data_IF_265148969235
#
_entry.id   IF_265148969235
#
_cell.length_a   1.000
_cell.length_b   1.000
_cell.length_c   1.000
_cell.angle_alpha   90.00
_cell.angle_beta   90.00
_cell.angle_gamma   90.00
#
_symmetry.space_group_name_H-M   'P 1'
#
loop_
_entity.id
_entity.type
_entity.pdbx_description
1 polymer ?
#
# COMPACT_ATOMS: atom_id res chain seq x y z
N UNK A 1 14.64 -19.77 -0.50
CA UNK A 1 14.51 -18.63 -1.74
C UNK A 1 15.69 -19.18 -2.87
N UNK A 2 15.62 -18.86 -3.90
CA UNK A 2 16.75 -19.05 -4.68
C UNK A 2 16.97 -17.65 -5.44
N UNK A 3 18.14 -17.55 -4.14
CA UNK A 3 19.04 -15.85 -3.83
C UNK A 3 19.76 -15.58 -5.21
N UNK A 4 20.09 -16.00 -6.44
CA UNK A 4 20.74 -15.30 -7.28
C UNK A 4 20.10 -16.42 -8.35
N UNK A 5 18.89 -15.73 -9.37
CA UNK A 5 18.83 -15.44 -10.42
C UNK A 5 18.72 -14.83 -11.25
N UNK A 6 19.52 -14.55 -12.65
CA UNK A 6 19.41 -14.07 -13.91
C UNK A 6 18.03 -13.48 -14.93
N UNK A 7 17.73 -14.33 -14.81
CA UNK A 7 16.08 -14.33 -15.84
C UNK A 7 14.57 -15.44 -15.11
N UNK A 8 13.98 -15.11 -15.83
CA UNK A 8 13.17 -16.03 -15.50
C UNK A 8 12.74 -17.73 -16.50
N UNK A 9 13.76 -17.24 -16.81
CA UNK A 9 13.76 -18.64 -17.46
C UNK A 9 14.75 -19.40 -16.05
N UNK A 10 15.68 -19.48 -15.62
CA UNK A 10 16.62 -19.64 -14.84
C UNK A 10 16.07 -20.34 -13.76
N UNK A 11 14.85 -18.98 -13.24
CA UNK A 11 13.84 -19.11 -12.15
C UNK A 11 12.97 -20.42 -12.38
N UNK A 12 12.72 -20.79 -13.45
CA UNK A 12 11.70 -22.19 -14.12
C UNK A 12 12.56 -23.50 -13.68
N UNK A 13 13.39 -23.10 -14.62
CA UNK A 13 15.16 -24.49 -14.05
C UNK A 13 14.82 -24.71 -12.77
N UNK A 14 14.97 -23.86 -11.99
CA UNK A 14 15.70 -24.15 -10.06
C UNK A 14 14.63 -24.87 -9.80
N UNK A 15 12.73 -24.08 -9.96
CA UNK A 15 11.84 -24.46 -9.98
C UNK A 15 11.73 -26.05 -9.80
N UNK A 16 11.74 -26.17 -11.13
CA UNK A 16 11.86 -27.61 -11.82
C UNK A 16 12.69 -28.40 -10.86
N UNK A 17 14.17 -28.36 -10.73
CA UNK A 17 15.05 -29.27 -10.33
C UNK A 17 14.67 -29.40 -8.64
N UNK A 18 13.73 -28.56 -7.85
CA UNK A 18 13.20 -28.52 -6.38
C UNK A 18 12.34 -29.28 -6.71
N UNK A 19 11.37 -29.14 -7.64
CA UNK A 19 9.64 -30.17 -7.40
C UNK A 19 10.67 -31.45 -7.55
N UNK A 20 11.33 -31.84 -8.67
CA UNK A 20 11.93 -33.13 -8.98
C UNK A 20 12.66 -34.13 -8.01
N UNK A 21 13.32 -32.69 -6.95
CA UNK A 21 14.16 -33.67 -6.04
C UNK A 21 13.13 -33.54 -4.91
N UNK A 22 12.40 -32.94 -4.36
CA UNK A 22 11.82 -32.73 -3.24
C UNK A 22 10.17 -33.06 -3.14
N UNK A 23 9.29 -32.60 -4.51
CA UNK A 23 7.72 -33.19 -4.01
C UNK A 23 7.50 -34.74 -4.40
N UNK A 24 6.43 -35.34 -3.45
CA UNK A 24 6.63 -36.45 -3.47
C UNK A 24 5.90 -36.89 -4.64
N UNK A 25 4.82 -35.99 -5.53
CA UNK A 25 4.22 -36.26 -6.72
C UNK A 25 4.75 -35.50 -7.62
N UNK A 26 5.33 -35.22 -8.60
CA UNK A 26 6.25 -34.25 -9.21
C UNK A 26 5.04 -33.86 -10.43
N UNK A 27 4.53 -35.06 -11.06
CA UNK A 27 3.86 -34.67 -11.72
C UNK A 27 2.16 -33.76 -11.94
N UNK A 28 2.09 -34.18 -10.39
CA UNK A 28 0.88 -32.98 -9.82
C UNK A 28 1.19 -31.62 -10.30
N UNK A 29 2.56 -30.94 -10.52
CA UNK A 29 2.73 -29.68 -10.73
C UNK A 29 3.42 -29.54 -12.45
N UNK A 30 2.50 -29.18 -13.41
CA UNK A 30 3.24 -29.40 -14.62
C UNK A 30 4.23 -28.16 -14.90
N UNK A 31 5.08 -28.41 -15.81
CA UNK A 31 5.92 -27.28 -16.21
C UNK A 31 5.11 -25.82 -16.65
N UNK A 32 3.73 -26.22 -17.02
CA UNK A 32 3.26 -24.86 -17.33
C UNK A 32 2.61 -24.32 -16.63
N UNK A 33 2.53 -24.56 -14.95
CA UNK A 33 2.29 -24.18 -13.52
C UNK A 33 3.66 -23.53 -12.88
N UNK A 34 4.54 -24.15 -12.90
CA UNK A 34 6.36 -23.49 -12.56
C UNK A 34 6.66 -22.61 -13.77
N UNK A 35 6.33 -22.37 -15.03
CA UNK A 35 6.41 -21.15 -15.78
C UNK A 35 5.94 -20.01 -15.50
N UNK A 36 4.48 -20.20 -14.88
CA UNK A 36 3.53 -19.54 -14.58
C UNK A 36 3.93 -18.40 -13.16
N UNK A 37 4.55 -19.72 -11.77
CA UNK A 37 5.06 -19.29 -10.58
C UNK A 37 6.36 -18.39 -10.68
N UNK A 38 7.16 -18.99 -12.23
CA UNK A 38 8.74 -18.47 -12.51
C UNK A 38 8.29 -16.82 -12.64
N UNK A 39 7.16 -16.87 -13.82
CA UNK A 39 6.98 -15.46 -14.52
C UNK A 39 6.20 -14.93 -13.60
N UNK A 40 5.46 -14.87 -12.52
CA UNK A 40 4.87 -13.88 -11.67
C UNK A 40 6.25 -13.43 -10.75
N UNK A 41 6.60 -14.41 -9.61
CA UNK A 41 7.98 -14.09 -9.22
C UNK A 41 8.73 -13.11 -9.71
N UNK A 42 9.12 -13.46 -10.96
CA UNK A 42 10.34 -12.43 -11.57
C UNK A 42 9.61 -10.92 -11.73
N UNK A 43 8.22 -11.05 -12.12
CA UNK A 43 7.23 -9.77 -12.41
C UNK A 43 7.36 -9.17 -11.27
N UNK A 44 7.28 -9.41 -9.91
CA UNK A 44 7.15 -8.87 -8.44
C UNK A 44 8.75 -8.47 -8.13
N UNK A 45 9.59 -9.61 -8.53
CA UNK A 45 11.15 -9.00 -8.16
C UNK A 45 11.33 -7.62 -8.98
N UNK A 46 11.10 -7.63 -10.77
CA UNK A 46 11.18 -6.36 -11.85
C UNK A 46 10.78 -5.27 -10.68
N UNK A 47 9.49 -5.27 -9.83
CA UNK A 47 8.65 -4.00 -9.28
C UNK A 47 9.21 -4.05 -8.19
N UNK A 48 9.96 -4.98 -7.31
CA UNK A 48 10.94 -4.64 -6.21
C UNK A 48 9.90 -4.87 -5.30
N UNK A 49 8.24 -5.84 -5.91
CA UNK A 49 7.51 -6.46 -4.59
C UNK A 49 7.97 -7.78 -4.05
N UNK A 50 8.93 -8.04 -4.24
CA UNK A 50 9.76 -9.20 -3.13
C UNK A 50 9.55 -8.55 -1.81
N UNK A 51 9.42 -8.83 -0.51
CA UNK A 51 9.01 -8.52 0.84
C UNK A 51 10.55 -9.38 1.18
N UNK A 52 11.74 -9.13 1.54
CA UNK A 52 13.02 -9.41 2.18
C UNK A 52 12.84 -9.08 3.59
N UNK A 53 11.76 -9.13 4.15
CA UNK A 53 11.98 -7.98 5.35
C UNK A 53 13.02 -6.72 5.58
N UNK A 54 13.94 -6.60 6.21
CA UNK A 54 14.59 -5.13 6.80
C UNK A 54 15.60 -4.97 5.74
N UNK A 55 15.54 -5.69 4.79
CA UNK A 55 15.96 -5.59 3.10
C UNK A 55 15.47 -5.22 2.32
N UNK A 56 14.08 -4.67 2.16
CA UNK A 56 13.10 -4.51 1.16
C UNK A 56 13.19 -2.81 1.39
N UNK A 57 12.53 -2.56 0.03
CA UNK A 57 12.38 -1.40 -0.35
C UNK A 57 10.81 -0.84 -0.11
N UNK A 58 9.99 -0.44 0.13
CA UNK A 58 8.93 0.18 -0.04
C UNK A 58 8.80 1.62 -0.59
N UNK A 59 7.89 1.59 -1.51
CA UNK A 59 7.41 2.79 -2.96
C UNK A 59 6.94 3.41 -1.62
N UNK A 60 7.04 4.48 -1.73
CA UNK A 60 6.12 6.13 -1.19
C UNK A 60 5.41 6.74 -2.66
N UNK A 61 4.08 6.53 -2.54
CA UNK A 61 3.16 7.56 -3.76
C UNK A 61 3.64 8.63 -3.46
N UNK A 62 4.59 9.25 -4.80
CA UNK A 62 4.24 10.92 -5.20
C UNK A 62 3.19 11.35 -4.64
N UNK A 63 1.95 11.10 -5.18
CA UNK A 63 0.77 12.07 -4.98
C UNK A 63 0.30 11.66 -3.34
N UNK A 64 0.76 11.08 -2.45
CA UNK A 64 0.83 10.98 -1.14
C UNK A 64 1.50 11.93 -0.45
N UNK A 65 2.68 12.47 -1.11
CA UNK A 65 3.96 13.31 -0.81
C UNK A 65 3.25 14.83 -1.26
N UNK A 66 2.68 14.95 -2.60
CA UNK A 66 2.20 16.11 -3.02
C UNK A 66 1.46 17.00 -1.85
N UNK A 67 -0.07 15.67 -1.65
CA UNK A 67 -0.66 16.01 -0.83
C UNK A 67 -0.68 16.64 0.28
N UNK A 68 0.70 16.31 0.96
CA UNK A 68 0.55 16.78 2.18
C UNK A 68 2.07 17.99 2.51
N UNK A 69 2.80 18.28 1.18
CA UNK A 69 3.62 19.39 0.87
C UNK A 69 3.40 20.67 1.14
N UNK A 70 3.89 21.38 1.78
CA UNK A 70 3.20 22.59 2.31
C UNK A 70 2.35 22.98 3.13
N UNK A 71 1.60 21.87 3.97
CA UNK A 71 0.94 21.90 5.09
C UNK A 71 1.57 22.02 6.27
N UNK A 72 1.33 22.93 7.07
CA UNK A 72 1.45 23.75 8.02
C UNK A 72 2.27 22.00 9.35
N UNK A 73 1.51 21.06 9.10
CA UNK A 73 2.10 19.53 9.62
C UNK A 73 2.91 18.59 8.78
N UNK A 74 2.98 19.07 7.76
CA UNK A 74 3.58 18.13 6.29
C UNK A 74 4.14 17.70 6.92
N UNK A 75 5.94 17.74 7.31
CA UNK A 75 6.70 17.19 7.15
C UNK A 75 6.60 16.29 8.38
N UNK A 76 5.68 16.24 9.43
CA UNK A 76 5.42 15.33 10.88
C UNK A 76 4.51 14.68 9.72
N UNK A 77 3.37 14.87 9.20
CA UNK A 77 2.81 13.50 8.59
C UNK A 77 3.59 12.86 7.16
N UNK A 78 4.32 13.34 6.87
CA UNK A 78 5.31 12.40 5.80
C UNK A 78 6.30 11.55 6.93
N UNK A 79 6.90 12.37 7.74
CA UNK A 79 7.62 11.44 8.53
C UNK A 79 6.70 10.48 9.00
N UNK A 80 5.49 10.53 9.63
CA UNK A 80 4.23 9.54 10.02
C UNK A 80 4.14 8.70 9.07
N UNK A 81 3.87 8.73 7.69
CA UNK A 81 3.61 7.88 6.81
C UNK A 81 4.60 7.52 6.22
N UNK A 82 6.04 7.26 5.88
CA UNK A 82 7.07 7.01 6.15
C UNK A 82 7.46 5.34 6.99
N UNK A 83 7.12 6.42 8.25
CA UNK A 83 7.30 5.23 9.08
C UNK A 83 6.13 4.09 9.17
N UNK A 84 4.66 4.43 8.97
CA UNK A 84 3.85 3.36 8.71
C UNK A 84 4.31 2.44 7.37
N UNK A 85 4.23 3.27 6.24
CA UNK A 85 4.06 2.03 5.09
C UNK A 85 5.80 0.97 5.40
N UNK A 86 6.81 1.06 6.31
CA UNK A 86 8.00 0.60 7.02
C UNK A 86 7.24 -0.52 7.33
N UNK A 87 6.27 -0.23 8.40
CA UNK A 87 5.76 -1.49 9.31
C UNK A 87 4.55 -2.15 8.65
N UNK A 88 3.93 -1.65 7.91
CA UNK A 88 2.56 -1.97 7.72
C UNK A 88 2.52 -1.95 5.66
N UNK A 89 2.84 -1.21 5.17
CA UNK A 89 2.82 -1.17 3.54
C UNK A 89 3.00 -2.57 2.60
N UNK A 90 3.60 -3.41 3.30
CA UNK A 90 4.00 -4.92 2.95
C UNK A 90 2.41 -5.49 3.32
N UNK A 91 1.78 -5.32 3.75
CA UNK A 91 0.53 -5.66 4.36
C UNK A 91 -0.62 -5.17 3.91
N UNK A 92 -1.30 -4.95 2.70
CA UNK A 92 -2.42 -3.77 2.43
C UNK A 92 -3.82 -4.38 3.31
N UNK A 93 -4.52 -3.46 3.44
CA UNK A 93 -5.63 -3.57 4.25
C UNK A 93 -4.97 -4.45 5.82
N UNK A 94 -4.03 -4.16 6.62
CA UNK A 94 -3.80 -4.64 7.93
C UNK A 94 -3.75 -3.88 8.54
N UNK A 95 -4.81 -4.25 9.67
CA UNK A 95 -5.39 -3.11 10.70
C UNK A 95 -4.69 -3.08 11.99
N UNK A 96 -4.07 -1.59 12.15
CA UNK A 96 -3.01 -1.81 13.18
C UNK A 96 -3.59 -0.58 14.10
N UNK A 97 -2.90 -0.65 15.48
CA UNK A 97 -3.50 0.55 16.82
C UNK A 97 -2.33 1.66 16.44
N UNK A 98 -2.57 2.78 16.65
CA UNK A 98 -1.97 3.85 16.74
C UNK A 98 -1.93 4.55 18.31
N UNK A 99 -0.59 3.59 18.72
CA UNK A 99 -0.01 4.35 20.47
C UNK A 99 1.06 5.47 20.10
N UNK A 100 0.85 6.51 20.05
CA UNK A 100 1.89 7.53 19.98
C UNK A 100 2.96 7.52 21.09
N UNK A 101 2.09 7.13 22.28
CA UNK A 101 3.29 7.17 23.49
C UNK A 101 4.17 5.98 23.57
N UNK A 102 3.86 4.80 23.24
CA UNK A 102 4.04 3.32 22.68
C UNK A 102 5.41 3.46 21.62
N UNK A 103 5.15 4.12 20.31
CA UNK A 103 5.80 4.46 19.49
C UNK A 103 6.97 5.39 20.06
N UNK A 104 6.56 6.48 20.38
CA UNK A 104 7.85 7.05 21.62
C UNK A 104 8.88 6.31 21.96
N UNK A 105 8.30 5.53 23.05
CA UNK A 105 8.88 4.77 23.89
C UNK A 105 10.04 4.18 23.48
N UNK A 106 9.13 3.28 22.18
CA UNK A 106 9.87 2.68 21.29
C UNK A 106 11.29 2.79 20.46
N UNK A 107 11.58 4.34 20.33
CA UNK A 107 12.46 5.21 19.54
C UNK A 107 11.59 4.96 18.36
N UNK A 108 10.82 4.77 18.12
CA UNK A 108 10.42 4.82 16.64
C UNK A 108 10.24 6.15 16.09
N UNK A 109 9.56 6.75 16.13
CA UNK A 109 9.78 8.23 15.91
C UNK A 109 9.57 9.67 17.28
N UNK A 110 10.53 10.26 16.65
CA UNK A 110 11.20 11.98 17.89
C UNK A 110 10.41 12.69 17.30
N UNK A 111 8.85 13.17 17.38
CA UNK A 111 8.00 13.92 17.38
C UNK A 111 6.78 14.09 18.68
N UNK A 112 6.75 14.86 18.66
CA UNK A 112 5.71 15.37 20.26
C UNK A 112 4.49 14.47 20.25
N UNK A 113 3.89 13.95 21.06
CA UNK A 113 2.59 13.25 20.84
C UNK A 113 1.36 14.34 20.24
N UNK A 114 1.13 15.44 20.87
CA UNK A 114 0.36 16.34 20.02
C UNK A 114 0.57 16.50 18.59
N UNK A 115 1.66 17.15 18.02
CA UNK A 115 2.28 16.71 16.75
C UNK A 115 1.98 15.29 15.65
N UNK A 116 2.35 14.43 16.57
CA UNK A 116 1.41 13.29 15.75
C UNK A 116 0.19 13.08 15.49
N UNK A 117 -0.39 13.37 16.85
CA UNK A 117 -1.80 13.59 16.36
C UNK A 117 -3.04 14.66 15.55
N UNK A 118 -1.83 15.77 15.01
CA UNK A 118 -2.26 16.48 14.29
C UNK A 118 -1.85 15.59 12.69
N UNK A 119 -0.44 15.16 12.64
CA UNK A 119 0.19 14.08 11.83
C UNK A 119 -0.95 13.36 11.32
N UNK A 120 -1.31 12.51 12.00
CA UNK A 120 -2.29 11.50 12.00
C UNK A 120 -3.43 12.04 11.33
N UNK A 121 -4.14 13.48 12.02
CA UNK A 121 -5.17 14.23 11.07
C UNK A 121 -5.21 14.50 10.10
N UNK A 122 -4.24 14.65 9.36
CA UNK A 122 -3.31 14.92 7.86
C UNK A 122 -3.47 14.18 7.57
N UNK A 123 -3.04 13.14 7.50
CA UNK A 123 -3.02 11.41 6.61
C UNK A 123 -4.26 11.06 6.78
N UNK A 124 -5.70 11.15 7.35
CA UNK A 124 -6.90 10.87 7.42
C UNK A 124 -7.63 12.02 6.82
N UNK A 125 -7.11 12.86 6.52
CA UNK A 125 -7.91 14.39 5.65
C UNK A 125 -7.67 14.08 4.44
N UNK A 126 -6.17 13.54 3.94
CA UNK A 126 -5.47 13.45 2.52
C UNK A 126 -6.11 11.57 2.47
N UNK A 127 -6.98 10.71 2.82
CA UNK A 127 -7.12 9.80 2.81
C UNK A 127 -6.37 8.89 2.74
N UNK A 128 -5.07 8.92 3.08
CA UNK A 128 -3.73 7.93 3.58
C UNK A 128 -3.59 7.28 4.50
N UNK A 129 -4.73 7.47 5.62
CA UNK A 129 -4.73 6.51 6.58
C UNK A 129 -6.41 6.33 6.76
N UNK A 130 -6.60 5.32 7.20
CA UNK A 130 -7.98 5.53 7.52
C UNK A 130 -8.74 4.80 8.49
N UNK A 131 -9.87 5.26 9.63
CA UNK A 131 -9.98 4.68 10.86
C UNK A 131 -11.33 3.66 10.78
N UNK A 132 -10.76 2.60 11.18
CA UNK A 132 -11.86 1.03 10.69
C UNK A 132 -12.38 0.98 12.21
N UNK A 133 -12.12 1.33 13.21
CA UNK A 133 -13.21 0.90 14.57
C UNK A 133 -12.77 1.92 15.51
N UNK A 134 -14.13 2.66 15.81
CA UNK A 134 -14.17 3.53 16.86
C UNK A 134 -14.12 3.13 18.23
N UNK A 135 -13.29 3.99 18.82
CA UNK A 135 -13.10 3.70 20.15
C UNK A 135 -13.95 3.35 21.31
N UNK A 136 -13.83 2.20 21.76
CA UNK A 136 -14.76 1.36 23.22
C UNK A 136 -13.45 2.02 24.38
N UNK A 137 -13.94 2.79 25.33
CA UNK A 137 -13.54 3.03 26.27
C UNK A 137 -13.34 1.78 27.29
N UNK A 138 -12.00 1.15 27.42
CA UNK A 138 -11.72 0.29 28.09
C UNK A 138 -11.94 -1.46 27.14
N UNK A 139 -12.49 -1.55 26.35
CA UNK A 139 -12.63 -2.63 25.57
C UNK A 139 -11.63 -2.46 23.89
N UNK A 140 -11.67 -1.74 23.13
CA UNK A 140 -10.72 -1.85 22.06
C UNK A 140 -10.24 -0.24 21.52
N UNK A 141 -8.64 -0.51 21.25
CA UNK A 141 -7.97 0.73 20.70
C UNK A 141 -8.40 0.87 19.34
N UNK A 142 -8.50 2.17 19.19
CA UNK A 142 -8.63 2.80 17.51
C UNK A 142 -7.86 2.15 16.63
N UNK A 143 -8.39 0.84 15.54
CA UNK A 143 -7.67 0.83 14.34
C UNK A 143 -7.68 1.72 12.90
N UNK A 144 -6.65 1.29 13.00
CA UNK A 144 -6.45 1.84 11.63
C UNK A 144 -5.76 1.15 9.94
N UNK A 145 -6.27 1.75 9.30
CA UNK A 145 -5.52 1.17 8.15
C UNK A 145 -4.73 1.84 7.17
N UNK A 146 -3.61 1.12 6.18
CA UNK A 146 -3.07 2.52 5.54
C UNK A 146 -4.29 2.63 4.11
N UNK A 147 -4.18 3.20 3.23
CA UNK A 147 -4.73 3.36 2.23
C UNK A 147 -3.83 3.97 0.97
N UNK A 148 -3.82 3.45 0.27
CA UNK A 148 -3.39 3.79 -1.30
C UNK A 148 -4.10 4.61 -1.75
N UNK A 149 -3.63 5.88 -2.43
CA UNK A 149 -4.46 6.57 -3.11
C UNK A 149 -4.51 6.27 -4.75
N UNK A 150 -5.48 5.45 -5.17
CA UNK A 150 -5.87 5.42 -6.54
C UNK A 150 -5.70 6.22 -7.40
N UNK A 151 -5.04 6.55 -8.07
CA UNK A 151 -4.42 7.58 -9.31
C UNK A 151 -5.38 7.39 -10.48
N UNK A 152 -6.23 6.30 -10.48
CA UNK A 152 -7.16 5.72 -11.53
C UNK A 152 -8.62 6.32 -11.19
N UNK A 153 -9.43 6.74 -10.12
CA UNK A 153 -11.04 7.16 -9.90
C UNK A 153 -11.31 8.16 -9.75
N UNK A 154 -10.13 9.47 -10.12
CA UNK A 154 -10.64 11.08 -10.23
C UNK A 154 -10.86 11.07 -11.56
N UNK A 155 -10.84 10.24 -12.07
CA UNK A 155 -12.03 10.57 -13.61
C UNK A 155 -12.89 10.55 -13.68
N UNK A 156 -13.45 9.13 -13.47
CA UNK A 156 -15.25 8.34 -13.74
C UNK A 156 -15.85 8.74 -12.65
N UNK A 157 -15.92 9.50 -11.61
CA UNK A 157 -16.83 10.18 -10.91
C UNK A 157 -17.10 11.47 -11.43
N UNK A 158 -16.66 11.81 -12.03
CA UNK A 158 -17.23 13.33 -12.55
C UNK A 158 -18.39 13.55 -14.20
N UNK A 159 -18.71 12.42 -14.68
CA UNK A 159 -19.45 12.05 -15.47
C UNK A 159 -20.84 12.27 -15.16
N UNK A 160 -20.81 12.09 -13.69
CA UNK A 160 -22.48 11.99 -13.48
C UNK A 160 -23.39 13.09 -13.14
N UNK A 161 -22.56 14.36 -12.99
CA UNK A 161 -22.66 16.06 -12.93
C UNK A 161 -22.96 16.96 -13.87
N UNK A 162 -23.84 16.48 -14.75
CA UNK A 162 -23.87 17.84 -15.78
C UNK A 162 -25.26 17.68 -15.96
N UNK A 163 -26.17 18.97 -15.48
CA UNK A 163 -27.18 19.36 -15.67
C UNK A 163 -27.59 19.87 -17.13
N UNK A 164 -28.09 18.21 -17.72
CA UNK A 164 -28.83 18.97 -19.08
C UNK A 164 -29.67 19.97 -18.74
N UNK A 165 -29.67 21.21 -19.28
CA UNK A 165 -29.79 22.81 -19.70
C UNK A 165 -30.03 22.78 -21.22
N UNK A 166 -31.02 21.79 -21.45
CA UNK A 166 -31.99 22.37 -22.83
C UNK A 166 -32.07 23.78 -22.54
N UNK A 167 -31.92 25.05 -23.14
CA UNK A 167 -32.51 26.36 -23.82
C UNK A 167 -32.39 25.97 -25.59
N UNK A 168 -33.44 25.44 -25.51
CA UNK A 168 -34.01 25.97 -27.02
C UNK A 168 -35.14 26.89 -27.21
N UNK A 169 -34.17 28.26 -27.57
CA UNK A 169 -35.90 29.03 -28.18
C UNK A 169 -35.13 29.18 -29.45
N UNK A 170 -35.88 29.15 -30.35
CA UNK A 170 -36.29 30.57 -31.20
C UNK A 170 -37.41 29.96 -32.37
N UNK A 171 -38.48 30.31 -32.40
CA UNK A 171 -39.12 31.12 -33.64
C UNK A 171 -39.19 29.98 -35.34
N UNK A 172 -40.36 29.90 -35.52
CA UNK A 172 -40.44 30.28 -36.84
C UNK A 172 -42.80 29.75 -36.66
N UNK A 173 -43.34 30.71 -37.86
CA UNK A 173 -44.28 30.84 -37.91
C UNK A 173 -45.47 31.95 -36.93
#
# INVERSE_FOLDING_TARGET
MVEYVDSADELQANLAGTRDDWCAEPETMPDSELAGIAGWAWNCRLKNGIYRGRDSAFPVQRLALDALRGQANGVDAIALLVLLEDQHGHSPGKRFPLDFKAMRRAGLINISTPRLRAARRMLEGAGLVRLVSKHRAGSQPQLFVLTRMNSGLSALDRIADTPSSQHSNSATM
#
